data_IF_292502368080
#
_entry.id   IF_292502368080
#
_cell.length_a   1.000
_cell.length_b   1.000
_cell.length_c   1.000
_cell.angle_alpha   90.00
_cell.angle_beta   90.00
_cell.angle_gamma   90.00
#
_symmetry.space_group_name_H-M   'P 1'
#
loop_
_entity.id
_entity.type
_entity.pdbx_description
1 polymer ?
#
# COMPACT_ATOMS: atom_id res chain seq x y z
N UNK A 1 14.94 -20.41 26.51
CA UNK A 1 16.38 -19.86 25.63
C UNK A 1 16.17 -18.01 25.77
N UNK A 2 16.56 -17.00 26.56
CA UNK A 2 16.35 -15.64 26.57
C UNK A 2 17.17 -14.92 25.16
N UNK A 3 16.41 -14.50 24.49
CA UNK A 3 17.30 -14.27 23.46
C UNK A 3 17.54 -12.64 23.73
N UNK A 4 18.44 -12.08 23.62
CA UNK A 4 18.75 -10.71 23.83
C UNK A 4 17.01 -9.54 23.86
N UNK A 5 17.04 -8.57 24.59
CA UNK A 5 15.58 -7.92 24.58
C UNK A 5 15.69 -7.34 22.97
N UNK A 6 15.63 -7.55 22.32
CA UNK A 6 15.08 -7.34 21.02
C UNK A 6 15.07 -5.66 20.92
N UNK A 7 15.03 -4.88 20.37
CA UNK A 7 14.78 -3.59 20.72
C UNK A 7 13.19 -3.56 20.32
N UNK A 8 12.45 -2.42 20.56
CA UNK A 8 11.36 -1.59 20.12
C UNK A 8 11.08 -2.19 18.55
N UNK A 9 11.78 -0.93 18.16
CA UNK A 9 11.87 -0.88 16.18
C UNK A 9 12.52 -2.29 16.02
N UNK A 10 13.36 -3.46 16.03
CA UNK A 10 13.68 -4.66 15.78
C UNK A 10 12.52 -5.61 15.46
N UNK A 11 11.67 -5.35 16.63
CA UNK A 11 10.52 -6.20 15.86
C UNK A 11 9.10 -5.94 15.31
N UNK A 12 8.73 -4.36 15.49
CA UNK A 12 8.16 -3.71 14.14
C UNK A 12 8.57 -4.05 13.04
N UNK A 13 9.98 -3.54 12.77
CA UNK A 13 10.69 -3.91 11.62
C UNK A 13 10.62 -4.49 10.66
N UNK A 14 11.30 -5.71 11.43
CA UNK A 14 11.76 -7.38 11.38
C UNK A 14 10.10 -7.92 10.53
N UNK A 15 8.96 -7.64 11.19
CA UNK A 15 7.62 -8.20 11.10
C UNK A 15 7.30 -7.74 9.59
N UNK A 16 6.93 -6.22 9.46
CA UNK A 16 7.30 -5.50 8.09
C UNK A 16 8.03 -5.87 7.41
N UNK A 17 9.55 -6.13 7.01
CA UNK A 17 10.18 -6.63 6.43
C UNK A 17 10.17 -8.49 5.77
N UNK A 18 9.76 -9.19 7.10
CA UNK A 18 9.36 -10.30 6.97
C UNK A 18 7.94 -10.54 6.06
N UNK A 19 6.94 -9.81 6.24
CA UNK A 19 5.71 -9.95 5.24
C UNK A 19 5.90 -9.09 4.03
N UNK A 20 6.62 -8.10 3.97
CA UNK A 20 6.95 -7.75 2.96
C UNK A 20 7.66 -8.73 1.38
N UNK A 21 8.34 -9.46 2.49
CA UNK A 21 9.67 -11.08 2.05
C UNK A 21 8.62 -11.79 1.27
N UNK A 22 7.38 -11.99 1.68
CA UNK A 22 6.21 -13.52 1.34
C UNK A 22 5.81 -12.49 0.30
N UNK A 23 5.34 -11.49 0.93
CA UNK A 23 4.34 -10.72 -0.26
C UNK A 23 4.88 -10.62 -1.61
N UNK A 24 6.94 -10.48 -1.88
CA UNK A 24 7.75 -9.83 -2.99
C UNK A 24 7.53 -11.62 -3.36
N UNK A 25 8.15 -12.70 -2.69
CA UNK A 25 7.92 -13.86 -3.64
C UNK A 25 6.30 -14.45 -4.02
N UNK A 26 5.71 -14.19 -3.41
CA UNK A 26 4.41 -14.50 -4.24
C UNK A 26 4.05 -13.65 -5.42
N UNK A 27 4.16 -11.99 -5.34
CA UNK A 27 4.03 -11.41 -6.26
C UNK A 27 4.76 -11.57 -7.27
N UNK A 28 6.18 -12.24 -7.25
CA UNK A 28 7.05 -12.68 -8.22
C UNK A 28 6.53 -14.05 -9.11
N UNK A 29 6.24 -14.84 -8.28
CA UNK A 29 5.63 -16.24 -8.69
C UNK A 29 4.36 -15.90 -9.11
N UNK A 30 3.58 -14.90 -9.30
CA UNK A 30 2.21 -14.83 -9.84
C UNK A 30 2.41 -14.11 -11.17
N UNK A 31 3.37 -12.87 -10.95
CA UNK A 31 4.27 -12.68 -12.41
C UNK A 31 4.35 -13.47 -13.13
N UNK A 32 5.18 -14.35 -13.09
CA UNK A 32 6.04 -15.29 -13.72
C UNK A 32 4.90 -16.21 -14.24
N UNK A 33 3.76 -16.50 -13.42
CA UNK A 33 2.95 -17.67 -14.22
C UNK A 33 1.64 -16.80 -15.04
N UNK A 34 1.43 -15.68 -14.76
CA UNK A 34 0.76 -14.45 -15.59
C UNK A 34 1.33 -14.18 -16.89
N UNK A 35 3.04 -13.83 -16.83
CA UNK A 35 3.77 -13.65 -18.13
C UNK A 35 3.82 -15.37 -19.31
N UNK A 36 3.51 -16.29 -18.43
CA UNK A 36 3.72 -17.76 -18.70
C UNK A 36 2.74 -17.82 -19.84
N UNK A 37 1.46 -17.25 -19.01
CA UNK A 37 -0.36 -17.30 -20.39
C UNK A 37 -0.32 -16.65 -20.85
N UNK A 38 0.42 -15.45 -20.29
CA UNK A 38 -0.02 -14.68 -22.05
C UNK A 38 0.80 -15.39 -23.27
N UNK A 39 2.22 -15.35 -22.77
CA UNK A 39 3.23 -16.22 -24.10
C UNK A 39 2.54 -17.49 -24.56
N UNK A 40 1.85 -18.25 -23.93
CA UNK A 40 1.00 -19.72 -24.15
C UNK A 40 0.23 -19.07 -24.98
N UNK A 41 -0.91 -18.41 -24.94
CA UNK A 41 -2.10 -18.09 -25.23
C UNK A 41 -1.74 -16.95 -26.32
N UNK A 42 -0.24 -16.53 -26.90
CA UNK A 42 0.35 -15.74 -27.97
C UNK A 42 -0.53 -13.87 -27.98
N UNK A 43 -0.48 -13.77 -27.21
CA UNK A 43 -0.86 -12.04 -26.72
C UNK A 43 -0.17 -11.40 -26.85
N UNK A 44 -0.19 -10.58 -27.64
CA UNK A 44 0.94 -9.67 -27.57
C UNK A 44 1.14 -8.65 -26.41
N UNK A 45 2.07 -8.19 -25.82
CA UNK A 45 2.35 -8.35 -24.50
C UNK A 45 3.69 -7.15 -24.39
N UNK A 46 3.90 -6.11 -23.81
CA UNK A 46 4.82 -5.35 -23.63
C UNK A 46 5.37 -5.70 -21.92
N UNK A 47 6.12 -6.45 -21.28
CA UNK A 47 7.16 -6.85 -20.13
C UNK A 47 7.17 -5.66 -19.53
N UNK A 48 8.07 -4.76 -19.85
CA UNK A 48 8.18 -3.76 -18.82
C UNK A 48 7.39 -2.99 -18.31
N UNK A 49 6.27 -2.51 -18.92
CA UNK A 49 4.78 -1.93 -18.27
C UNK A 49 3.74 -3.09 -16.86
N UNK A 50 4.39 -3.91 -17.90
CA UNK A 50 3.68 -4.89 -16.49
C UNK A 50 4.49 -5.32 -15.43
N UNK A 51 6.23 -5.46 -15.55
CA UNK A 51 6.71 -5.45 -14.67
C UNK A 51 6.59 -4.54 -13.74
N UNK A 52 6.42 -3.13 -14.05
CA UNK A 52 6.16 -1.87 -13.48
C UNK A 52 5.13 -1.83 -13.15
N UNK A 53 3.76 -1.99 -13.08
CA UNK A 53 2.76 -2.15 -12.69
C UNK A 53 2.66 -3.40 -11.67
N UNK A 54 3.41 -4.34 -11.50
CA UNK A 54 3.63 -5.65 -10.26
C UNK A 54 4.68 -5.03 -9.18
N UNK A 55 5.37 -4.17 -9.59
CA UNK A 55 6.42 -3.83 -8.77
C UNK A 55 5.56 -2.54 -7.59
N UNK A 56 4.83 -1.45 -8.24
CA UNK A 56 3.95 -0.60 -7.41
C UNK A 56 2.91 -1.27 -6.83
N UNK A 57 2.33 -2.13 -7.21
CA UNK A 57 1.15 -3.05 -6.46
C UNK A 57 1.91 -3.72 -5.17
N UNK A 58 3.34 -4.12 -5.71
CA UNK A 58 4.51 -4.81 -4.78
C UNK A 58 4.34 -3.69 -3.13
N UNK A 59 4.78 -2.49 -3.46
CA UNK A 59 4.58 -0.73 -2.69
C UNK A 59 3.46 -0.52 -2.48
N UNK A 60 1.84 -0.69 -3.07
CA UNK A 60 1.06 -0.25 -2.37
C UNK A 60 0.63 -1.87 -1.30
N UNK A 61 1.19 -2.66 -1.35
CA UNK A 61 0.67 -4.31 0.12
C UNK A 61 1.66 -3.63 0.47
N UNK A 62 3.02 -3.73 0.40
CA UNK A 62 3.94 -3.03 1.53
C UNK A 62 3.44 -1.76 2.58
N UNK A 63 3.03 -0.94 2.10
CA UNK A 63 1.97 0.17 2.78
C UNK A 63 0.93 -0.32 3.89
N UNK A 64 0.01 -1.21 2.83
CA UNK A 64 -1.19 -1.99 3.57
C UNK A 64 -0.61 -2.85 4.62
N UNK A 65 0.50 -3.31 4.38
CA UNK A 65 0.91 -4.12 5.66
C UNK A 65 1.40 -3.52 6.70
N UNK A 66 2.00 -1.64 6.67
CA UNK A 66 2.24 -0.99 7.52
C UNK A 66 1.00 -0.46 8.24
N UNK A 67 -0.15 0.01 7.11
CA UNK A 67 -1.08 0.31 7.84
C UNK A 67 -1.98 -0.70 8.65
N UNK A 68 -1.59 -2.43 8.26
CA UNK A 68 -2.20 -3.35 9.48
C UNK A 68 -1.86 -3.64 10.89
N UNK A 69 -0.01 -2.85 10.80
CA UNK A 69 1.22 -3.03 11.97
C UNK A 69 0.84 -2.08 12.69
N UNK A 70 0.19 -0.97 11.96
CA UNK A 70 0.12 0.12 13.15
C UNK A 70 -1.16 0.10 13.88
N UNK A 71 -2.60 -0.70 13.06
CA UNK A 71 -4.01 -0.93 13.42
C UNK A 71 -3.64 -1.54 15.45
N UNK A 72 -2.50 -2.76 14.61
CA UNK A 72 -2.22 -4.36 15.16
C UNK A 72 -1.82 -3.74 16.83
N UNK A 73 -1.12 -2.66 16.77
CA UNK A 73 -0.08 -2.26 17.81
C UNK A 73 -1.22 -1.80 18.95
N UNK A 74 -2.29 -1.09 18.37
CA UNK A 74 -3.13 -0.56 19.57
C UNK A 74 -4.88 -1.54 19.55
N UNK A 75 -5.01 -2.07 18.71
CA UNK A 75 -6.50 -2.97 18.75
C UNK A 75 -6.36 -4.22 18.67
N UNK A 76 -7.26 -4.89 18.87
CA UNK A 76 -7.66 -6.20 18.45
C UNK A 76 -7.85 -6.91 17.08
N UNK A 77 -6.82 -8.06 16.59
CA UNK A 77 -6.46 -8.68 15.60
C UNK A 77 -7.49 -8.45 14.18
N UNK A 78 -8.64 -8.57 15.34
CA UNK A 78 -10.15 -8.58 14.12
C UNK A 78 -10.67 -7.40 13.99
N UNK A 79 -10.58 -6.01 14.65
CA UNK A 79 -10.57 -4.60 14.38
C UNK A 79 -9.48 -3.75 13.77
N UNK A 80 -7.99 -4.37 13.96
CA UNK A 80 -7.35 -4.17 12.94
C UNK A 80 -7.12 -4.68 11.34
N UNK A 81 -7.68 -5.77 11.17
CA UNK A 81 -8.02 -6.12 9.90
C UNK A 81 -9.26 -5.27 9.23
N UNK A 82 -10.19 -5.42 9.86
CA UNK A 82 -11.05 -4.30 9.48
C UNK A 82 -11.16 -3.09 8.83
N UNK A 83 -10.65 -2.58 10.15
CA UNK A 83 -9.70 -1.04 9.91
C UNK A 83 -8.88 -1.29 8.81
N UNK A 84 -8.10 -2.17 8.24
CA UNK A 84 -7.00 -1.85 7.51
C UNK A 84 -7.55 -1.69 5.85
N UNK A 85 -8.19 -3.00 5.77
CA UNK A 85 -9.66 -3.46 4.87
C UNK A 85 -9.95 -1.95 4.80
N UNK A 86 -10.71 -1.37 5.43
CA UNK A 86 -11.37 0.01 5.43
C UNK A 86 -10.48 1.06 4.81
N UNK A 87 -9.27 1.62 5.13
CA UNK A 87 -8.27 1.87 4.91
C UNK A 87 -8.19 1.47 2.87
N UNK A 88 -7.63 0.32 2.42
CA UNK A 88 -7.54 -0.11 1.76
C UNK A 88 -8.51 0.52 0.83
N UNK A 89 -9.61 0.37 0.94
CA UNK A 89 -11.10 0.28 0.13
C UNK A 89 -11.07 2.16 0.04
N UNK A 90 -11.06 2.88 1.11
CA UNK A 90 -11.16 4.42 1.14
C UNK A 90 -9.67 4.89 0.22
N UNK A 91 -8.39 4.45 -0.20
CA UNK A 91 -7.37 4.57 -0.62
C UNK A 91 -7.36 4.64 -2.24
N UNK A 92 -8.21 3.53 -2.57
CA UNK A 92 -8.34 3.36 -3.77
C UNK A 92 -9.78 4.72 -4.27
N UNK A 93 -10.82 4.67 -3.86
CA UNK A 93 -12.05 5.42 -3.55
C UNK A 93 -11.60 6.84 -3.40
N UNK A 94 -10.31 7.44 -2.76
CA UNK A 94 -10.30 8.53 -2.73
C UNK A 94 -10.38 9.81 -3.43
N UNK A 95 -9.78 9.51 -4.57
CA UNK A 95 -9.71 10.46 -5.75
C UNK A 95 -11.22 11.21 -5.94
N UNK A 96 -12.00 9.66 -6.11
CA UNK A 96 -13.48 9.79 -6.16
C UNK A 96 -14.32 10.52 -5.74
N UNK A 97 -14.23 10.21 -3.97
CA UNK A 97 -14.66 10.65 -3.52
C UNK A 97 -14.61 12.13 -3.15
N UNK A 98 -13.55 12.87 -3.50
CA UNK A 98 -13.10 14.68 -3.51
C UNK A 98 -14.07 14.54 -4.86
N UNK A 99 -14.26 13.76 -6.04
CA UNK A 99 -15.04 14.32 -7.14
C UNK A 99 -16.72 14.42 -6.75
N UNK A 100 -16.51 13.67 -6.20
CA UNK A 100 -18.45 13.38 -5.33
C UNK A 100 -18.61 14.71 -4.41
N UNK A 101 -18.10 15.01 -3.95
CA UNK A 101 -17.69 16.39 -2.89
C UNK A 101 -17.80 17.48 -3.58
N UNK A 102 -17.29 17.92 -4.94
CA UNK A 102 -17.29 18.34 -5.82
C UNK A 102 -18.93 18.65 -6.32
N UNK A 103 -19.19 17.79 -6.96
CA UNK A 103 -20.38 17.38 -7.44
C UNK A 103 -21.71 17.56 -6.51
N UNK A 104 -21.80 16.84 -5.35
CA UNK A 104 -22.72 17.07 -4.71
C UNK A 104 -23.24 18.90 -4.34
N UNK A 105 -22.11 19.81 -4.51
CA UNK A 105 -22.43 21.41 -4.10
C UNK A 105 -22.64 21.79 -2.91
N UNK A 106 -22.26 20.78 -1.71
CA UNK A 106 -22.46 20.79 -0.25
C UNK A 106 -21.14 20.68 0.37
N UNK A 107 -20.76 22.07 1.08
CA UNK A 107 -19.79 22.30 1.52
C UNK A 107 -18.80 21.67 2.67
N UNK A 108 -20.40 21.32 3.45
CA UNK A 108 -19.87 19.85 4.64
C UNK A 108 -19.82 18.41 4.06
N UNK A 109 -20.00 18.15 2.91
CA UNK A 109 -19.80 16.69 2.34
C UNK A 109 -18.26 16.82 2.19
N UNK A 110 -18.02 18.92 0.75
CA UNK A 110 -16.73 18.73 0.22
C UNK A 110 -15.75 18.63 1.87
N UNK A 111 -15.91 18.81 2.97
CA UNK A 111 -15.05 18.81 3.51
C UNK A 111 -14.61 17.58 3.96
N UNK A 112 -15.86 17.04 4.61
CA UNK A 112 -15.41 15.66 4.98
C UNK A 112 -14.34 14.69 4.30
N UNK A 113 -14.82 15.04 2.75
CA UNK A 113 -13.99 13.96 2.02
C UNK A 113 -13.01 14.85 1.85
N UNK A 114 -12.75 15.85 1.64
CA UNK A 114 -10.98 16.46 1.54
C UNK A 114 -10.13 16.01 2.93
N UNK A 115 -10.92 15.83 4.42
CA UNK A 115 -10.56 15.56 5.17
C UNK A 115 -10.05 14.31 5.24
N UNK A 116 -10.70 13.11 4.50
CA UNK A 116 -10.47 11.66 4.31
C UNK A 116 -9.50 11.38 3.84
N UNK A 117 -9.09 12.26 2.40
CA UNK A 117 -8.14 11.93 1.28
C UNK A 117 -6.93 12.84 1.99
N UNK A 118 -7.02 13.70 2.90
CA UNK A 118 -5.33 14.08 3.56
C UNK A 118 -4.89 13.64 4.77
N UNK A 119 -5.88 12.60 5.14
CA UNK A 119 -5.61 11.49 6.57
C UNK A 119 -4.95 10.69 5.98
N UNK A 120 -5.79 9.81 4.82
CA UNK A 120 -5.68 8.17 4.32
C UNK A 120 -4.83 8.02 3.27
N UNK A 121 -3.93 7.30 2.94
CA UNK A 121 -3.05 7.18 2.07
C UNK A 121 -3.93 7.05 0.58
N UNK A 122 -3.43 7.66 -0.63
CA UNK A 122 -4.01 7.84 -1.34
C UNK A 122 -3.46 6.46 -2.56
N UNK A 123 -3.74 5.34 -2.76
CA UNK A 123 -3.26 4.35 -2.98
C UNK A 123 -3.40 3.97 -4.56
N UNK A 124 -4.32 5.01 -4.91
CA UNK A 124 -4.63 4.94 -6.41
C UNK A 124 -3.28 5.43 -7.40
N UNK A 125 -2.48 6.39 -6.63
CA UNK A 125 -0.90 6.52 -6.67
C UNK A 125 -0.37 5.23 -7.75
N UNK A 126 -0.24 4.10 -6.85
CA UNK A 126 0.49 3.04 -7.20
C UNK A 126 -0.21 2.01 -7.80
N UNK A 127 -1.60 2.61 -8.66
CA UNK A 127 -2.38 1.70 -9.52
C UNK A 127 -2.03 1.72 -10.68
N UNK A 128 -1.01 0.98 -11.21
CA UNK A 128 -0.90 1.33 -12.75
C UNK A 128 -1.27 -0.06 -13.89
N UNK A 129 -2.08 -0.47 -13.47
CA UNK A 129 -2.76 -1.59 -14.05
C UNK A 129 -2.98 -1.38 -15.50
N UNK A 130 -4.25 -0.39 -15.15
CA UNK A 130 -4.61 0.08 -17.37
C UNK A 130 -3.71 0.64 -18.03
N UNK A 131 -2.95 1.40 -17.65
CA UNK A 131 -1.61 2.07 -18.57
C UNK A 131 -0.95 0.48 -18.21
N UNK A 132 -0.08 -0.36 -17.80
CA UNK A 132 0.53 -1.32 -18.34
C UNK A 132 -0.41 -2.49 -19.69
N UNK A 133 -1.68 -2.60 -19.30
CA UNK A 133 -2.35 -3.31 -20.15
C UNK A 133 -2.01 -2.53 -21.73
N UNK A 134 -2.55 -1.57 -21.94
CA UNK A 134 -2.22 -0.27 -23.07
C UNK A 134 -0.42 -0.43 -23.16
N UNK A 135 0.20 -1.09 -22.66
CA UNK A 135 1.72 -0.90 -22.97
C UNK A 135 2.45 0.54 -22.77
N UNK A 136 1.78 1.46 -21.50
CA UNK A 136 1.96 2.90 -21.52
C UNK A 136 2.64 2.44 -20.14
N UNK A 137 3.87 2.96 -20.24
CA UNK A 137 4.83 3.16 -19.25
C UNK A 137 4.59 4.70 -18.60
N UNK A 138 4.32 5.37 -17.45
CA UNK A 138 4.47 6.82 -16.34
C UNK A 138 5.98 6.77 -16.72
N UNK A 139 6.08 8.99 -17.04
CA UNK A 139 7.36 9.30 -16.79
C UNK A 139 8.00 9.09 -15.80
N UNK A 140 8.88 9.16 -15.71
CA UNK A 140 10.13 8.35 -14.47
C UNK A 140 9.88 9.38 -13.32
N UNK A 141 9.77 10.79 -13.56
CA UNK A 141 9.50 11.76 -12.51
C UNK A 141 7.68 11.14 -11.78
N UNK A 142 6.72 10.72 -12.62
CA UNK A 142 5.80 10.30 -11.88
C UNK A 142 5.99 8.95 -11.24
N UNK A 143 6.74 7.99 -11.65
CA UNK A 143 7.36 7.02 -11.21
C UNK A 143 8.00 6.72 -9.96
N UNK A 144 9.09 8.14 -9.50
CA UNK A 144 9.99 8.34 -8.55
C UNK A 144 9.20 8.79 -7.54
N UNK A 145 8.26 9.72 -7.53
CA UNK A 145 7.59 10.30 -7.15
C UNK A 145 6.08 9.71 -5.98
N UNK A 146 5.55 9.00 -7.06
CA UNK A 146 4.56 7.43 -5.90
C UNK A 146 5.45 6.74 -5.56
N UNK A 147 6.27 6.16 -5.80
CA UNK A 147 7.78 5.34 -5.07
C UNK A 147 7.97 5.92 -3.90
N UNK A 148 8.48 7.39 -3.76
CA UNK A 148 9.05 7.96 -2.66
C UNK A 148 8.07 7.97 -1.83
N UNK A 149 6.33 8.65 -2.61
CA UNK A 149 5.36 8.93 -1.43
C UNK A 149 5.05 7.17 -0.50
N UNK A 150 4.73 6.58 -1.50
CA UNK A 150 4.50 4.61 -0.75
C UNK A 150 5.86 4.73 0.48
N UNK A 151 7.03 5.12 0.14
CA UNK A 151 8.07 4.86 1.11
C UNK A 151 8.16 6.02 1.80
N UNK A 152 7.69 7.11 2.17
CA UNK A 152 7.53 7.99 3.09
C UNK A 152 6.42 7.69 3.98
N UNK A 153 5.33 7.32 3.69
CA UNK A 153 4.06 6.75 3.94
C UNK A 153 4.07 5.73 4.71
N UNK A 154 4.76 4.55 4.15
CA UNK A 154 5.22 3.45 5.10
C UNK A 154 6.26 3.55 6.32
N UNK A 155 7.32 4.63 6.16
CA UNK A 155 8.17 4.80 6.86
C UNK A 155 7.32 5.77 8.45
N UNK A 156 6.57 6.44 7.95
CA UNK A 156 5.43 7.08 9.19
C UNK A 156 4.62 6.51 9.84
N UNK A 157 3.83 5.65 8.99
CA UNK A 157 3.12 4.15 9.92
C UNK A 157 3.60 3.76 10.73
N UNK A 158 4.99 3.18 10.16
CA UNK A 158 5.88 2.04 11.02
C UNK A 158 6.35 3.17 12.29
N UNK A 159 7.00 4.41 12.15
CA UNK A 159 7.59 5.00 13.59
C UNK A 159 6.38 5.47 14.39
N UNK A 160 5.22 5.46 13.47
CA UNK A 160 3.70 5.51 14.69
C UNK A 160 3.43 4.61 15.63
N UNK A 161 4.12 3.47 14.44
CA UNK A 161 3.56 2.11 15.50
C UNK A 161 4.82 1.89 16.24
N UNK A 162 6.03 2.39 16.01
CA UNK A 162 6.96 2.21 17.20
C UNK A 162 6.84 3.11 18.16
N UNK A 163 6.39 4.24 18.48
CA UNK A 163 6.47 5.23 19.39
C UNK A 163 4.84 4.54 20.13
N UNK A 164 4.08 4.20 19.66
CA UNK A 164 3.00 3.46 20.37
C UNK A 164 3.01 2.44 20.85
N UNK A 165 3.91 1.58 20.59
CA UNK A 165 4.06 0.11 20.84
C UNK A 165 5.11 0.90 22.07
N UNK A 166 6.34 0.97 21.58
CA UNK A 166 7.22 1.79 23.22
C UNK A 166 6.33 2.54 24.27
N UNK A 167 5.22 2.95 23.95
CA UNK A 167 4.57 3.58 25.36
C UNK A 167 3.79 2.89 26.08
N UNK A 168 3.59 1.30 25.34
CA UNK A 168 2.50 0.17 26.40
C UNK A 168 3.85 -0.50 27.07
N UNK A 169 3.37 -0.38 27.83
CA UNK A 169 4.56 -1.68 29.65
C UNK A 169 3.70 -2.87 28.91
N UNK A 170 4.84 -3.62 28.11
CA UNK A 170 4.83 -5.28 28.13
C UNK A 170 6.29 -5.24 28.51
#
# INVERSE_FOLDING_TARGET
MIPKPLSRAEFILGKHLGLSGVLAVMLGVMLVIYLLMLSGMKVSFQALPLIVSVFYLGLELILIAAVAIAFGVFTSSILATLMTFGVYLMGHISKDLIQLGIISKNANILAITKNIYLILPDLERLNFRNEAVYGLLPSADVLIANALYSLVYTGLLLGISILIFSRRQF
#
